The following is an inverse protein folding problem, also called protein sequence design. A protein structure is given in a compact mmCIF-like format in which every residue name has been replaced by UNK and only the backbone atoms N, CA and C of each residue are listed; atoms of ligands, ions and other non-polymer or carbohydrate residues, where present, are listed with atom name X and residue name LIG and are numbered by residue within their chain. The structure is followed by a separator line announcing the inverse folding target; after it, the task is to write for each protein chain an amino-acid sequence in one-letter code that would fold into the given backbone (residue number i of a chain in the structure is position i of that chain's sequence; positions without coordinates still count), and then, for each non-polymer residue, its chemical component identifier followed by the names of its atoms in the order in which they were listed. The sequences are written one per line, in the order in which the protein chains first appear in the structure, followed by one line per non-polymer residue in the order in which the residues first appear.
data_IF_441270408465
#
_entry.id   IF_441270408465
#
_cell.length_a   1.000
_cell.length_b   1.000
_cell.length_c   1.000
_cell.angle_alpha   90.00
_cell.angle_beta   90.00
_cell.angle_gamma   90.00
#
_symmetry.space_group_name_H-M   'P 1'
#
loop_
_entity.id
_entity.type
_entity.pdbx_description
1 polymer ?
#
# COMPACT_ATOMS: atom_id res chain seq x y z
N UNK A 1 -7.60 44.27 70.89
CA UNK A 1 -7.26 42.95 71.61
C UNK A 1 -8.73 41.77 71.10
N UNK A 2 -8.41 40.78 70.70
CA UNK A 2 -8.87 39.58 69.90
C UNK A 2 -9.35 39.68 68.78
N UNK A 3 -8.75 39.05 67.74
CA UNK A 3 -8.46 37.78 67.33
C UNK A 3 -9.39 36.79 67.43
N UNK A 4 -9.43 35.84 65.70
CA UNK A 4 -9.78 34.75 66.18
C UNK A 4 -11.46 34.13 65.35
N UNK A 5 -10.71 33.63 64.03
CA UNK A 5 -11.15 32.27 63.24
C UNK A 5 -12.29 32.10 62.98
N UNK A 6 -12.72 31.65 61.89
CA UNK A 6 -13.48 30.27 61.24
C UNK A 6 -13.29 30.03 59.64
N UNK A 7 -12.50 29.20 59.09
CA UNK A 7 -13.06 28.39 58.44
C UNK A 7 -13.60 28.07 56.89
N UNK A 8 -12.87 28.11 55.99
CA UNK A 8 -12.30 27.06 55.23
C UNK A 8 -13.55 26.21 54.98
N UNK A 9 -13.91 25.83 53.15
CA UNK A 9 -14.59 24.57 52.77
C UNK A 9 -15.25 25.19 51.41
N UNK A 10 -14.51 25.81 50.07
CA UNK A 10 -15.32 25.39 49.01
C UNK A 10 -14.31 24.59 48.07
N UNK A 11 -14.99 23.44 47.86
CA UNK A 11 -14.39 22.14 47.39
C UNK A 11 -14.19 22.14 45.86
N UNK A 12 -12.71 21.86 45.64
CA UNK A 12 -12.39 21.03 44.26
C UNK A 12 -12.81 19.94 43.75
N UNK A 13 -13.27 19.74 43.52
CA UNK A 13 -14.68 18.61 43.20
C UNK A 13 -14.86 18.56 41.17
N UNK A 14 -15.01 19.25 40.90
CA UNK A 14 -15.75 20.06 39.45
C UNK A 14 -14.82 19.70 38.41
N UNK A 15 -13.28 19.54 38.44
CA UNK A 15 -12.48 19.26 37.06
C UNK A 15 -12.13 17.90 36.49
N UNK A 16 -12.50 17.42 37.09
CA UNK A 16 -12.17 15.73 36.99
C UNK A 16 -13.58 15.05 35.67
N UNK A 17 -14.33 15.75 35.26
CA UNK A 17 -15.24 14.92 34.79
C UNK A 17 -15.47 15.15 33.37
N UNK A 18 -15.00 16.54 32.51
CA UNK A 18 -15.18 16.93 31.35
C UNK A 18 -13.72 15.89 30.41
N UNK A 19 -12.92 15.44 31.65
CA UNK A 19 -12.06 14.59 29.96
C UNK A 19 -12.52 13.30 29.63
N UNK A 20 -13.30 12.44 30.14
CA UNK A 20 -13.39 11.55 29.82
C UNK A 20 -14.50 11.45 28.34
N UNK A 21 -14.81 12.32 27.86
CA UNK A 21 -15.80 12.28 26.85
C UNK A 21 -15.33 13.37 25.43
N UNK A 22 -14.12 13.79 25.60
CA UNK A 22 -13.23 14.55 24.44
C UNK A 22 -12.56 13.06 24.21
N UNK A 23 -11.85 12.33 24.84
CA UNK A 23 -10.91 11.35 24.22
C UNK A 23 -11.71 10.47 22.91
N UNK A 24 -12.94 10.16 22.88
CA UNK A 24 -13.69 9.26 22.31
C UNK A 24 -13.58 9.51 20.91
N UNK A 25 -14.14 10.70 20.72
CA UNK A 25 -14.38 11.53 19.40
C UNK A 25 -13.31 11.71 18.70
N UNK A 26 -12.13 11.87 19.23
CA UNK A 26 -11.01 12.06 19.01
C UNK A 26 -10.29 10.98 17.83
N UNK A 27 -10.59 9.66 18.68
CA UNK A 27 -10.51 8.50 17.94
C UNK A 27 -11.17 8.21 16.64
N UNK A 28 -12.23 8.16 16.60
CA UNK A 28 -13.29 8.25 15.85
C UNK A 28 -13.13 8.80 14.57
N UNK A 29 -12.80 10.54 14.56
CA UNK A 29 -12.18 11.44 13.63
C UNK A 29 -10.90 11.00 13.01
N UNK A 30 -10.14 10.44 13.58
CA UNK A 30 -8.94 9.94 12.97
C UNK A 30 -8.55 8.94 11.94
N UNK A 31 -9.97 8.10 12.11
CA UNK A 31 -10.12 6.83 11.49
C UNK A 31 -10.68 6.82 10.02
N UNK A 32 -11.57 8.08 10.01
CA UNK A 32 -12.15 8.21 8.71
C UNK A 32 -11.79 8.80 7.90
N UNK A 33 -10.29 9.68 8.27
CA UNK A 33 -9.50 10.34 7.18
C UNK A 33 -8.76 9.22 6.42
N UNK A 34 -8.24 8.11 6.99
CA UNK A 34 -7.49 6.84 6.37
C UNK A 34 -8.04 6.79 5.67
N UNK A 35 -9.41 6.51 4.95
CA UNK A 35 -9.76 5.33 3.61
C UNK A 35 -10.09 6.77 3.03
N UNK A 36 -9.82 7.60 2.42
CA UNK A 36 -9.72 8.16 1.56
C UNK A 36 -8.24 8.56 0.31
N UNK A 37 -7.75 8.21 1.17
CA UNK A 37 -6.21 8.30 0.58
C UNK A 37 -6.13 7.01 -0.89
N UNK A 38 -6.75 5.85 -0.67
CA UNK A 38 -6.46 4.49 -1.65
C UNK A 38 -7.62 4.96 -2.31
N UNK A 39 -8.86 5.06 -2.47
CA UNK A 39 -9.85 5.59 -3.19
C UNK A 39 -9.29 6.66 -4.14
N UNK A 40 -8.97 7.73 -4.07
CA UNK A 40 -8.71 8.66 -5.27
C UNK A 40 -7.54 8.25 -6.14
N UNK A 41 -6.40 7.56 -5.30
CA UNK A 41 -5.53 7.28 -6.17
C UNK A 41 -6.11 6.09 -7.51
N UNK A 42 -6.62 5.40 -6.64
CA UNK A 42 -7.64 4.57 -8.31
C UNK A 42 -8.36 5.01 -8.85
N UNK A 43 -8.83 6.34 -8.47
CA UNK A 43 -9.76 6.90 -9.72
C UNK A 43 -9.05 8.10 -10.55
N UNK A 44 -8.29 8.25 -9.66
CA UNK A 44 -7.27 9.24 -10.55
C UNK A 44 -6.17 8.12 -11.75
N UNK A 45 -5.58 6.84 -11.88
CA UNK A 45 -5.53 6.44 -12.44
C UNK A 45 -6.07 5.76 -13.93
N UNK A 46 -7.58 5.97 -12.83
CA UNK A 46 -8.17 5.78 -14.69
C UNK A 46 -8.57 6.98 -15.83
N UNK A 47 -7.78 8.10 -15.14
CA UNK A 47 -7.09 9.44 -15.95
C UNK A 47 -5.87 9.16 -16.43
N UNK A 48 -5.23 8.43 -16.36
CA UNK A 48 -3.97 8.83 -16.42
C UNK A 48 -3.83 8.02 -17.96
N UNK A 49 -3.61 8.75 -19.72
CA UNK A 49 -3.22 8.43 -20.32
C UNK A 49 -2.16 8.21 -21.17
N UNK A 50 -1.97 7.54 -22.42
CA UNK A 50 -0.79 7.31 -23.25
C UNK A 50 -0.07 8.59 -23.67
N UNK A 51 0.94 9.33 -24.20
CA UNK A 51 1.02 10.27 -24.02
C UNK A 51 1.04 11.77 -22.84
N UNK A 52 0.88 11.13 -22.06
CA UNK A 52 1.28 12.11 -20.83
C UNK A 52 2.15 12.78 -20.02
N UNK A 53 2.54 14.12 -20.15
CA UNK A 53 4.05 14.17 -19.37
C UNK A 53 3.86 13.71 -17.92
N UNK A 54 5.25 13.56 -17.02
CA UNK A 54 5.14 13.49 -16.02
C UNK A 54 4.59 14.63 -14.55
N UNK A 55 4.31 15.92 -15.20
CA UNK A 55 3.98 16.74 -14.09
C UNK A 55 2.03 16.42 -14.74
N UNK A 56 1.58 16.53 -15.80
CA UNK A 56 0.35 15.66 -15.68
C UNK A 56 -0.20 14.64 -15.29
N UNK A 57 0.82 13.82 -15.25
CA UNK A 57 0.48 12.42 -14.36
C UNK A 57 0.68 12.80 -12.89
N UNK A 58 1.47 14.10 -12.68
CA UNK A 58 1.69 14.24 -10.93
C UNK A 58 0.39 14.89 -10.15
N UNK A 59 -0.13 15.77 -11.72
CA UNK A 59 -1.15 16.54 -11.28
C UNK A 59 -2.50 15.48 -10.99
N UNK A 60 -2.56 14.38 -11.71
CA UNK A 60 -3.76 13.86 -11.46
C UNK A 60 -3.69 12.33 -10.37
N UNK A 61 -2.20 11.97 -9.96
CA UNK A 61 -2.34 10.90 -9.16
C UNK A 61 -1.31 11.40 -7.64
N UNK A 62 -0.95 12.86 -8.04
CA UNK A 62 -0.26 13.06 -6.79
C UNK A 62 1.75 12.76 -7.22
N UNK A 63 2.61 12.82 -5.98
CA UNK A 63 3.54 12.84 -6.40
C UNK A 63 3.76 11.17 -5.66
N UNK A 64 4.86 10.15 -6.60
CA UNK A 64 4.99 8.52 -6.45
C UNK A 64 5.45 8.52 -5.31
N UNK A 65 5.09 7.08 -4.64
CA UNK A 65 6.14 6.61 -3.50
C UNK A 65 7.35 6.81 -3.93
N UNK A 66 7.51 5.78 -4.99
CA UNK A 66 8.81 5.37 -5.81
C UNK A 66 9.49 5.91 -7.37
N UNK A 67 10.33 6.77 -7.35
CA UNK A 67 10.76 7.32 -9.01
C UNK A 67 12.11 5.80 -9.28
N UNK A 68 12.11 5.44 -10.24
CA UNK A 68 13.22 5.04 -11.07
C UNK A 68 13.83 5.82 -12.17
N UNK A 69 14.76 5.83 -12.16
CA UNK A 69 15.35 6.87 -13.31
C UNK A 69 15.54 5.75 -14.82
N UNK A 70 15.32 6.78 -16.39
CA UNK A 70 15.58 5.65 -16.98
C UNK A 70 17.20 5.16 -16.86
N UNK A 71 17.10 4.13 -17.82
CA UNK A 71 18.63 3.56 -17.81
C UNK A 71 18.99 4.10 -19.43
N UNK A 72 20.57 4.26 -19.15
CA UNK A 72 21.26 4.38 -20.04
C UNK A 72 21.88 3.67 -20.28
N UNK A 73 22.51 3.19 -21.83
CA UNK A 73 23.83 2.96 -22.03
C UNK A 73 25.27 3.52 -21.55
N UNK A 74 26.00 2.48 -22.32
CA UNK A 74 27.02 3.22 -21.82
C UNK A 74 28.03 4.70 -22.68
N UNK A 75 26.94 5.03 -23.39
CA UNK A 75 27.51 6.49 -24.40
C UNK A 75 26.21 7.01 -23.77
N UNK A 76 25.46 7.38 -22.19
CA UNK A 76 24.49 7.94 -22.14
C UNK A 76 23.18 7.95 -22.71
N UNK A 77 23.14 7.82 -23.96
CA UNK A 77 21.66 7.35 -24.41
C UNK A 77 20.83 6.42 -23.83
N UNK A 78 19.05 7.05 -23.48
CA UNK A 78 18.04 6.37 -22.95
C UNK A 78 17.70 4.96 -23.58
N UNK A 79 17.77 3.87 -22.55
CA UNK A 79 17.20 2.75 -23.40
C UNK A 79 15.91 1.97 -22.70
N UNK A 80 15.34 3.40 -21.71
CA UNK A 80 13.63 3.05 -21.55
C UNK A 80 13.82 4.98 -20.84
N UNK A 81 12.82 4.87 -20.69
CA UNK A 81 11.99 5.82 -20.09
C UNK A 81 12.15 6.57 -18.74
N UNK A 82 11.87 5.07 -17.77
CA UNK A 82 11.91 5.14 -16.30
C UNK A 82 10.58 4.65 -15.76
N UNK A 83 10.81 4.88 -14.51
CA UNK A 83 9.22 4.25 -14.31
C UNK A 83 8.89 4.70 -12.89
N UNK A 84 7.23 4.66 -12.78
CA UNK A 84 7.00 5.38 -11.16
C UNK A 84 6.27 4.21 -10.55
N UNK A 85 6.23 4.41 -9.33
CA UNK A 85 5.59 3.40 -8.74
C UNK A 85 4.82 4.01 -7.58
N UNK A 86 3.67 3.83 -7.49
CA UNK A 86 2.70 4.19 -5.69
C UNK A 86 2.76 3.05 -4.98
N UNK A 87 3.36 2.91 -3.68
CA UNK A 87 3.01 1.79 -3.22
C UNK A 87 2.30 1.92 -2.14
N UNK A 88 1.72 0.98 -1.50
CA UNK A 88 0.34 1.10 -0.65
C UNK A 88 1.15 0.52 1.03
N UNK A 89 2.72 0.13 0.98
CA UNK A 89 3.30 0.22 2.21
C UNK A 89 4.78 -0.03 2.23
N UNK A 90 5.29 0.03 3.28
CA UNK A 90 6.69 0.05 3.39
C UNK A 90 7.78 -0.96 2.34
N UNK A 91 6.81 -2.39 2.72
CA UNK A 91 7.34 -3.51 2.21
C UNK A 91 7.21 -3.04 0.92
N UNK A 92 6.68 -2.72 -0.43
CA UNK A 92 6.79 -2.47 -1.56
C UNK A 92 7.54 -1.49 -1.92
N UNK A 93 8.26 -0.51 -0.95
CA UNK A 93 9.18 0.70 -0.91
C UNK A 93 10.52 -0.15 -0.64
N UNK A 94 10.29 -0.96 0.50
CA UNK A 94 11.98 -1.95 0.57
C UNK A 94 12.06 -2.74 -0.38
N UNK A 95 11.10 -3.19 -1.36
CA UNK A 95 11.57 -4.60 -2.43
C UNK A 95 11.82 -3.62 -3.44
N UNK A 96 10.94 -2.04 -3.83
CA UNK A 96 11.61 -1.33 -5.26
C UNK A 96 12.93 -0.56 -4.82
N UNK A 97 13.30 -0.29 -3.73
CA UNK A 97 14.65 -0.17 -3.26
C UNK A 97 15.84 -1.08 -3.57
N UNK A 98 15.57 -2.69 -3.13
CA UNK A 98 16.59 -3.52 -3.20
C UNK A 98 16.41 -4.18 -4.71
N UNK A 99 15.26 -4.19 -5.45
CA UNK A 99 15.62 -5.24 -6.41
C UNK A 99 14.97 -3.88 -7.43
N UNK A 100 15.16 -3.11 -8.24
CA UNK A 100 14.90 -1.56 -8.84
C UNK A 100 14.19 -2.40 -10.42
N UNK A 101 14.70 -3.82 -10.88
CA UNK A 101 14.05 -4.53 -11.85
C UNK A 101 12.70 -4.72 -11.49
N UNK A 102 12.47 -5.50 -10.16
CA UNK A 102 11.19 -6.07 -10.46
C UNK A 102 10.65 -5.21 -9.69
N UNK A 103 9.12 -5.59 -10.16
CA UNK A 103 7.56 -4.82 -10.16
C UNK A 103 6.79 -5.27 -9.38
N UNK A 104 6.61 -4.94 -8.02
CA UNK A 104 5.27 -6.03 -6.96
C UNK A 104 4.19 -6.22 -7.48
N UNK A 105 4.08 -7.01 -7.71
CA UNK A 105 2.56 -7.19 -7.95
C UNK A 105 1.17 -6.29 -7.18
N UNK A 106 1.23 -6.16 -6.26
CA UNK A 106 0.63 -4.94 -4.94
C UNK A 106 0.62 -3.55 -5.19
N UNK A 107 1.52 -2.90 -6.18
CA UNK A 107 1.47 -1.70 -6.53
C UNK A 107 0.90 -1.36 -7.38
N UNK A 108 0.70 0.13 -7.91
CA UNK A 108 0.04 0.77 -9.00
C UNK A 108 1.68 1.23 -10.04
N UNK A 109 1.49 1.88 -11.77
CA UNK A 109 2.84 1.42 -12.06
C UNK A 109 2.52 2.59 -13.56
N UNK A 110 3.46 3.52 -13.33
CA UNK A 110 3.62 3.84 -14.62
C UNK A 110 5.04 4.36 -15.77
N UNK A 111 4.42 3.56 -16.72
CA UNK A 111 6.37 3.66 -17.43
C UNK A 111 5.74 4.76 -18.18
N UNK A 112 7.44 5.49 -18.23
CA UNK A 112 7.44 6.13 -19.16
C UNK A 112 8.41 5.90 -20.50
N UNK A 113 8.16 6.31 -22.06
CA UNK A 113 9.00 6.19 -22.75
C UNK A 113 10.49 6.98 -22.64
N UNK A 114 11.66 6.71 -23.76
CA UNK A 114 12.26 7.68 -23.62
C UNK A 114 12.22 9.07 -24.00
N UNK A 115 10.95 9.49 -24.54
CA UNK A 115 10.64 11.22 -24.61
C UNK A 115 10.03 11.80 -23.17
N UNK A 116 10.12 10.56 -22.10
CA UNK A 116 9.60 10.98 -21.33
C UNK A 116 7.95 10.82 -20.78
N UNK A 117 7.32 10.67 -21.77
CA UNK A 117 5.62 10.55 -22.08
C UNK A 117 5.07 9.22 -21.27
N UNK A 118 4.05 9.31 -20.67
CA UNK A 118 3.24 7.72 -20.35
C UNK A 118 3.32 7.01 -22.01
N UNK A 119 3.91 5.86 -21.53
CA UNK A 119 3.66 4.58 -22.18
C UNK A 119 2.90 3.86 -22.05
N UNK A 120 2.64 3.60 -20.70
CA UNK A 120 2.01 2.87 -20.15
C UNK A 120 1.12 2.17 -18.28
N UNK A 121 0.19 1.95 -18.15
CA UNK A 121 0.06 2.06 -16.53
C UNK A 121 -0.32 0.61 -16.09
N UNK A 122 0.36 0.22 -15.19
CA UNK A 122 -0.76 -1.00 -14.85
C UNK A 122 -0.96 -1.22 -12.94
N UNK A 123 -2.38 -2.04 -12.94
CA UNK A 123 -3.28 -2.09 -11.61
C UNK A 123 -2.41 -3.11 -10.60
N UNK A 124 -2.39 -3.05 -9.62
CA UNK A 124 -2.54 -3.92 -8.50
C UNK A 124 -2.58 -5.53 -8.76
N UNK A 125 -2.48 -6.44 -9.18
CA UNK A 125 -2.95 -7.76 -9.14
C UNK A 125 -3.28 -8.38 -8.15
N UNK A 126 -4.30 -8.57 -8.13
CA UNK A 126 -5.31 -9.42 -6.97
C UNK A 126 -5.07 -10.75 -7.12
N UNK A 127 -3.87 -11.09 -6.57
CA UNK A 127 -3.40 -12.79 -5.83
C UNK A 127 -5.19 -12.90 -4.92
N UNK A 128 -5.65 -13.61 -5.41
CA UNK A 128 -6.62 -14.17 -4.50
C UNK A 128 -6.09 -15.34 -4.43
N UNK A 129 -5.89 -15.45 -2.27
CA UNK A 129 -5.09 -16.17 -1.77
C UNK A 129 -5.97 -17.75 -2.13
N UNK A 130 -5.48 -19.08 -2.58
CA UNK A 130 -6.26 -19.79 -3.17
C UNK A 130 -6.97 -20.59 -1.96
N UNK A 131 -8.14 -20.02 -1.34
CA UNK A 131 -9.24 -20.76 -0.87
C UNK A 131 -9.00 -21.75 -2.05
N UNK A 132 -9.03 -23.04 -1.29
CA UNK A 132 -9.70 -24.65 -1.31
C UNK A 132 -10.60 -24.49 -2.43
N UNK A 133 -10.41 -24.57 -3.63
CA UNK A 133 -10.99 -25.01 -4.86
C UNK A 133 -11.17 -26.96 -4.32
N UNK A 134 -11.95 -26.79 -4.21
CA UNK A 134 -12.40 -28.06 -3.87
C UNK A 134 -13.44 -28.49 -5.29
N UNK A 135 -13.14 -28.85 -6.40
CA UNK A 135 -14.10 -29.63 -7.18
C UNK A 135 -13.46 -30.93 -7.83
N UNK A 136 -13.93 -32.08 -6.79
CA UNK A 136 -14.10 -33.31 -7.50
C UNK A 136 -13.13 -34.47 -8.24
N UNK A 137 -13.50 -35.26 -7.75
CA UNK A 137 -13.04 -36.59 -8.71
C UNK A 137 -12.65 -37.01 -9.88
N UNK A 138 -11.45 -38.13 -9.79
CA UNK A 138 -10.85 -38.77 -10.44
C UNK A 138 -9.84 -38.51 -11.09
N UNK A 139 -8.65 -39.63 -10.25
CA UNK A 139 -7.20 -39.99 -11.01
C UNK A 139 -6.32 -39.66 -9.54
N UNK A 140 -6.54 -40.56 -8.63
CA UNK A 140 -5.39 -40.55 -7.43
C UNK A 140 -4.20 -41.36 -8.25
N UNK A 141 -3.46 -40.12 -8.98
CA UNK A 141 -1.90 -40.58 -8.54
C UNK A 141 -1.10 -40.30 -7.58
N UNK A 142 -0.93 -41.27 -6.53
CA UNK A 142 -0.23 -40.91 -5.17
C UNK A 142 1.02 -40.70 -5.35
N UNK A 143 1.08 -39.23 -4.81
CA UNK A 143 2.51 -39.21 -4.80
C UNK A 143 3.74 -39.65 -4.26
N UNK A 144 3.70 -40.93 -3.91
CA UNK A 144 4.59 -42.30 -3.34
C UNK A 144 3.91 -43.34 -3.83
N UNK A 145 4.98 -44.51 -4.62
CA UNK A 145 4.65 -45.30 -5.48
C UNK A 145 4.33 -46.67 -4.37
N UNK A 146 3.22 -46.96 -4.79
CA UNK A 146 2.53 -47.90 -3.87
C UNK A 146 4.19 -49.02 -2.99
N UNK A 147 4.47 -49.48 -2.18
CA UNK A 147 4.96 -50.48 -1.84
C UNK A 147 5.41 -51.75 -2.76
N UNK A 148 6.34 -52.47 -3.65
CA UNK A 148 6.87 -53.11 -4.08
C UNK A 148 5.74 -54.51 -3.91
N UNK A 149 5.21 -55.71 -4.59
CA UNK A 149 4.67 -56.28 -3.75
C UNK A 149 5.70 -57.85 -3.31
N UNK A 150 5.48 -58.49 -2.22
CA UNK A 150 6.51 -59.12 -1.58
C UNK A 150 7.22 -60.70 -2.97
N UNK A 151 8.33 -60.41 -2.80
CA UNK A 151 8.68 -61.51 -3.56
C UNK A 151 8.87 -62.65 -3.09
N UNK A 152 7.79 -64.05 -3.43
CA UNK A 152 7.57 -65.00 -2.55
C UNK A 152 8.60 -65.84 -3.06
N UNK A 153 9.70 -66.84 -2.70
CA UNK A 153 10.81 -67.63 -2.99
C UNK A 153 10.53 -68.76 -1.33
#
# INVERSE_FOLDING_TARGET
MAEMVAVIGYAPEMIRRTLARARRCSLVACMVVFSGCMTQLQQGFDGVRPGMTPDEVRAELGDPSVRIPPRLDEHGARLDGGRWQYADNLSSLANAAAFPEFVPDRVWVVWFDVDGVVQGTRRPIRVEDGGDGSVDQGGETPLFPSAAPPRSR
#
